data_IF_959048222726
#
_entry.id   IF_959048222726
#
_cell.length_a   1.000
_cell.length_b   1.000
_cell.length_c   1.000
_cell.angle_alpha   90.00
_cell.angle_beta   90.00
_cell.angle_gamma   90.00
#
_symmetry.space_group_name_H-M   'P 1'
#
loop_
_entity.id
_entity.type
_entity.pdbx_description
1 polymer ?
#
# COMPACT_ATOMS: atom_id res chain seq x y z
N UNK A 1 9.99 23.65 -18.48
CA UNK A 1 8.38 24.13 -19.16
C UNK A 1 8.01 23.06 -19.25
N UNK A 2 8.13 22.30 -20.23
CA UNK A 2 7.48 21.04 -20.76
C UNK A 2 6.71 19.84 -20.18
N UNK A 3 7.65 19.63 -18.97
CA UNK A 3 7.35 18.73 -18.26
C UNK A 3 6.27 18.95 -16.98
N UNK A 4 6.67 20.52 -16.57
CA UNK A 4 5.40 21.16 -15.63
C UNK A 4 4.09 21.14 -16.72
N UNK A 5 3.95 21.45 -17.75
CA UNK A 5 2.79 21.51 -18.99
C UNK A 5 2.10 20.31 -18.71
N UNK A 6 3.13 19.32 -19.47
CA UNK A 6 2.29 17.67 -19.08
C UNK A 6 1.85 17.09 -17.61
N UNK A 7 2.55 17.64 -16.60
CA UNK A 7 2.43 17.24 -14.92
C UNK A 7 0.62 18.25 -14.84
N UNK A 8 0.39 19.32 -15.43
CA UNK A 8 -0.59 20.15 -15.20
C UNK A 8 -1.78 19.19 -15.76
N UNK A 9 -1.29 19.12 -17.02
CA UNK A 9 -2.63 18.39 -17.45
C UNK A 9 -3.09 17.00 -17.27
N UNK A 10 -2.40 16.22 -16.94
CA UNK A 10 -2.55 14.96 -16.17
C UNK A 10 -3.43 15.28 -15.11
N UNK A 11 -2.88 16.28 -14.04
CA UNK A 11 -3.58 16.94 -12.65
C UNK A 11 -5.28 17.21 -13.35
N UNK A 12 -5.63 17.90 -14.13
CA UNK A 12 -6.57 18.75 -15.13
C UNK A 12 -7.25 16.99 -15.72
N UNK A 13 -7.00 16.30 -15.73
CA UNK A 13 -7.61 14.95 -16.37
C UNK A 13 -7.98 14.54 -15.40
N UNK A 14 -7.50 13.53 -14.44
CA UNK A 14 -7.33 13.29 -13.39
C UNK A 14 -8.85 13.67 -12.08
N UNK A 15 -8.46 15.32 -12.15
CA UNK A 15 -9.44 16.22 -11.03
C UNK A 15 -11.08 15.79 -12.30
N UNK A 16 -10.90 16.08 -13.70
CA UNK A 16 -11.90 16.05 -14.13
C UNK A 16 -12.51 14.99 -13.97
N UNK A 17 -11.71 13.05 -14.31
CA UNK A 17 -12.55 12.30 -14.26
C UNK A 17 -13.19 11.78 -12.77
N UNK A 18 -12.92 12.83 -11.75
CA UNK A 18 -13.56 12.64 -10.48
C UNK A 18 -14.50 13.51 -10.27
N UNK A 19 -14.91 14.58 -11.36
CA UNK A 19 -15.66 15.17 -10.97
C UNK A 19 -17.40 15.06 -12.06
N UNK A 20 -16.90 13.99 -13.07
CA UNK A 20 -18.17 13.35 -13.41
C UNK A 20 -18.53 12.50 -12.92
N UNK A 21 -18.18 12.19 -11.51
CA UNK A 21 -19.11 10.73 -11.03
C UNK A 21 -20.28 10.98 -10.37
N UNK A 22 -21.07 12.31 -10.40
CA UNK A 22 -22.33 12.35 -9.74
C UNK A 22 -23.41 12.51 -10.52
N UNK A 23 -23.58 12.07 -11.86
CA UNK A 23 -24.97 11.96 -12.38
C UNK A 23 -25.56 11.22 -13.25
N UNK A 24 -26.19 10.18 -12.39
CA UNK A 24 -26.77 9.03 -12.71
C UNK A 24 -27.86 9.20 -11.45
N UNK A 25 -29.50 9.52 -11.18
CA UNK A 25 -30.41 9.46 -10.42
C UNK A 25 -31.28 8.37 -11.16
N UNK A 26 -31.58 7.29 -10.97
CA UNK A 26 -33.05 6.77 -11.01
C UNK A 26 -33.93 6.35 -10.16
N UNK A 27 -34.66 6.49 -10.23
CA UNK A 27 -36.11 6.14 -9.21
C UNK A 27 -36.50 4.95 -8.85
N UNK A 28 -37.31 5.05 -7.95
CA UNK A 28 -38.90 3.78 -7.38
C UNK A 28 -37.99 2.66 -7.40
N UNK A 29 -38.97 1.44 -6.66
CA UNK A 29 -40.09 1.85 -5.61
C UNK A 29 -39.89 0.16 -4.48
N UNK A 30 -40.44 -0.18 -3.28
CA UNK A 30 -40.41 -0.98 -2.66
C UNK A 30 -41.53 -1.97 -3.09
N UNK A 31 -41.12 -3.11 -3.22
CA UNK A 31 -42.69 -3.93 -3.19
C UNK A 31 -42.40 -5.36 -2.00
N UNK A 32 -43.25 -5.25 -1.13
CA UNK A 32 -43.78 -6.27 0.22
C UNK A 32 -44.09 -7.37 -0.06
N UNK A 33 -43.42 -8.05 0.03
CA UNK A 33 -44.06 -9.57 0.30
C UNK A 33 -43.85 -10.44 1.44
N UNK A 34 -44.66 -10.43 2.64
CA UNK A 34 -44.72 -11.67 3.51
C UNK A 34 -45.16 -13.02 3.41
N UNK A 35 -44.34 -13.79 4.51
CA UNK A 35 -44.42 -15.25 4.48
C UNK A 35 -43.38 -15.62 5.73
N UNK A 36 -44.32 -15.67 6.49
CA UNK A 36 -43.84 -16.55 8.06
C UNK A 36 -43.85 -18.21 7.98
N UNK A 37 -43.44 -18.92 8.46
CA UNK A 37 -42.54 -19.25 9.66
C UNK A 37 -41.60 -20.61 9.49
N UNK A 38 -40.66 -20.94 8.36
CA UNK A 38 -39.50 -21.55 8.38
C UNK A 38 -38.20 -20.65 8.09
N UNK A 39 -38.32 -19.42 8.19
CA UNK A 39 -37.23 -18.67 7.30
C UNK A 39 -36.61 -18.17 8.68
N UNK A 40 -36.90 -18.43 9.76
CA UNK A 40 -36.16 -18.13 10.62
C UNK A 40 -34.75 -18.40 11.19
N UNK A 41 -34.80 -19.80 11.01
CA UNK A 41 -33.42 -20.62 11.07
C UNK A 41 -32.21 -20.25 10.20
N UNK A 42 -33.02 -20.42 8.70
CA UNK A 42 -32.45 -20.64 7.31
C UNK A 42 -31.57 -18.87 7.33
N UNK A 43 -32.38 -18.27 7.98
CA UNK A 43 -32.42 -16.58 7.60
C UNK A 43 -31.06 -16.49 9.00
N UNK A 44 -31.40 -16.68 10.12
CA UNK A 44 -30.29 -16.44 11.30
C UNK A 44 -28.89 -16.90 10.69
N UNK A 45 -29.12 -18.46 10.26
CA UNK A 45 -27.53 -19.08 9.39
C UNK A 45 -26.47 -18.44 8.38
N UNK A 46 -27.62 -17.48 7.27
CA UNK A 46 -27.70 -17.08 5.96
C UNK A 46 -26.74 -15.67 6.59
N UNK A 47 -27.53 -14.94 7.91
CA UNK A 47 -27.07 -13.76 8.51
C UNK A 47 -25.86 -13.87 9.15
N UNK A 48 -25.44 -15.08 9.71
CA UNK A 48 -24.07 -15.05 10.53
C UNK A 48 -23.20 -15.69 9.63
N UNK A 49 -23.18 -16.64 8.79
CA UNK A 49 -22.39 -16.80 8.02
C UNK A 49 -21.46 -15.58 6.75
N UNK A 50 -22.94 -14.45 6.32
CA UNK A 50 -22.55 -13.18 5.32
C UNK A 50 -21.91 -12.53 6.38
N UNK A 51 -21.99 -12.00 7.85
CA UNK A 51 -21.17 -11.41 9.22
C UNK A 51 -20.38 -11.72 9.06
N UNK A 52 -19.57 -13.78 9.16
CA UNK A 52 -18.12 -14.09 8.97
C UNK A 52 -17.49 -13.85 7.84
N UNK A 53 -18.26 -13.14 6.65
CA UNK A 53 -17.53 -13.47 5.03
C UNK A 53 -17.52 -11.85 5.70
N UNK A 54 -18.09 -11.18 5.83
CA UNK A 54 -17.48 -9.59 6.10
C UNK A 54 -16.36 -9.04 6.64
N UNK A 55 -16.61 -9.79 7.96
CA UNK A 55 -15.55 -9.79 8.90
C UNK A 55 -14.31 -10.13 8.13
N UNK A 56 -14.05 -11.53 7.98
CA UNK A 56 -13.02 -12.38 7.10
C UNK A 56 -12.36 -11.21 6.02
N UNK A 57 -13.56 -10.59 5.33
CA UNK A 57 -13.08 -10.02 4.14
C UNK A 57 -12.10 -8.38 4.61
N UNK A 58 -12.70 -8.38 5.51
CA UNK A 58 -12.08 -6.58 6.24
C UNK A 58 -10.44 -7.35 6.28
N UNK A 59 -10.41 -8.48 7.32
CA UNK A 59 -8.99 -8.75 7.67
C UNK A 59 -8.37 -8.60 6.72
N UNK A 60 -8.91 -9.80 5.65
CA UNK A 60 -8.01 -9.80 4.67
C UNK A 60 -7.11 -9.00 3.89
N UNK A 61 -8.14 -7.58 3.58
CA UNK A 61 -7.78 -6.57 2.85
C UNK A 61 -6.58 -5.81 4.04
N UNK A 62 -7.27 -5.91 5.20
CA UNK A 62 -6.21 -5.39 6.32
C UNK A 62 -5.01 -5.88 6.22
N UNK A 63 -5.09 -6.64 6.33
CA UNK A 63 -3.41 -7.55 6.11
C UNK A 63 -2.69 -7.78 4.70
N UNK A 64 -3.49 -7.87 3.67
CA UNK A 64 -2.81 -7.38 2.24
C UNK A 64 -2.50 -5.55 2.66
N UNK A 65 -3.66 -4.91 2.42
CA UNK A 65 -3.19 -3.67 1.72
C UNK A 65 -2.99 -2.76 2.88
N UNK A 66 -2.91 -3.05 3.93
CA UNK A 66 -2.82 -1.69 5.73
C UNK A 66 -1.41 -2.36 5.75
N UNK A 67 -1.31 -3.64 5.78
CA UNK A 67 0.09 -3.86 6.51
C UNK A 67 1.26 -4.40 5.30
N UNK A 68 0.88 -5.83 4.31
CA UNK A 68 2.06 -6.58 4.25
C UNK A 68 2.79 -5.47 2.88
N UNK A 69 1.92 -4.69 2.09
CA UNK A 69 2.10 -3.63 0.97
C UNK A 69 2.91 -2.71 1.34
N UNK A 70 2.57 -1.77 2.83
CA UNK A 70 3.42 -1.11 2.76
C UNK A 70 4.52 -1.47 3.82
N UNK A 71 4.25 -2.31 4.34
CA UNK A 71 5.91 -3.28 5.01
C UNK A 71 7.14 -3.36 3.94
N UNK A 72 6.02 -4.13 2.60
CA UNK A 72 7.06 -4.09 1.24
C UNK A 72 7.60 -3.11 0.69
N UNK A 73 6.88 -1.90 0.87
CA UNK A 73 7.80 -0.67 0.43
C UNK A 73 8.54 -0.39 1.43
N UNK A 74 8.16 -0.60 2.70
CA UNK A 74 9.28 0.44 3.13
C UNK A 74 10.67 -1.18 3.34
N UNK A 75 10.97 -2.47 3.09
CA UNK A 75 11.82 -3.09 3.09
C UNK A 75 12.59 -2.66 1.93
N UNK A 76 11.86 -2.53 0.57
CA UNK A 76 12.85 -2.24 -0.33
C UNK A 76 13.17 -0.68 -0.80
N UNK A 77 13.15 0.11 0.09
CA UNK A 77 13.15 1.75 0.03
C UNK A 77 14.65 1.38 0.90
N UNK A 78 14.92 0.49 2.00
CA UNK A 78 16.52 0.12 2.92
C UNK A 78 17.07 0.01 2.20
N UNK A 79 17.14 -0.42 0.63
CA UNK A 79 17.59 -0.30 -0.39
C UNK A 79 18.81 0.79 -0.28
N UNK A 80 18.27 1.80 -0.26
CA UNK A 80 19.02 2.96 -0.80
C UNK A 80 20.15 3.42 -0.06
N UNK A 81 20.18 2.26 1.47
CA UNK A 81 20.89 2.31 2.33
C UNK A 81 22.24 1.72 1.85
N UNK A 82 22.16 0.45 1.36
CA UNK A 82 22.78 -0.54 1.16
C UNK A 82 23.84 -0.23 0.00
N UNK A 83 24.93 -0.80 -0.21
CA UNK A 83 26.00 -0.46 -1.08
C UNK A 83 26.63 -2.16 -1.52
N UNK A 84 26.27 -3.04 -0.83
CA UNK A 84 26.46 -4.55 -0.99
C UNK A 84 25.52 -5.24 -2.20
N UNK A 85 25.66 -5.70 -2.60
CA UNK A 85 24.68 -6.58 -3.82
C UNK A 85 23.92 -7.41 -3.38
N UNK A 86 24.44 -8.13 -2.75
CA UNK A 86 23.94 -10.05 -1.98
C UNK A 86 22.48 -9.25 -1.06
N UNK A 87 23.13 -7.99 -0.15
CA UNK A 87 21.86 -7.43 0.32
C UNK A 87 20.70 -6.84 0.27
N UNK A 88 21.44 -6.18 -0.93
CA UNK A 88 20.06 -5.04 -2.10
C UNK A 88 19.37 -6.65 -2.68
N UNK A 89 20.03 -7.73 -3.61
CA UNK A 89 19.62 -8.93 -3.94
C UNK A 89 17.98 -9.18 -2.39
N UNK A 90 18.65 -9.24 -1.50
CA UNK A 90 18.05 -10.02 -0.10
C UNK A 90 16.72 -8.86 -0.13
N UNK A 91 16.96 -7.29 0.12
CA UNK A 91 15.47 -6.69 0.12
C UNK A 91 14.76 -6.55 -1.07
N UNK A 92 15.18 -7.19 -2.40
CA UNK A 92 14.75 -7.30 -3.58
C UNK A 92 13.74 -8.31 -3.47
N UNK A 93 14.22 -9.45 -2.80
CA UNK A 93 13.31 -11.07 -3.04
C UNK A 93 12.33 -10.79 -1.77
N UNK A 94 12.50 -10.33 -0.50
CA UNK A 94 11.76 -9.64 0.64
C UNK A 94 10.86 -8.31 -0.05
N UNK A 95 11.01 -7.62 -0.81
CA UNK A 95 9.88 -7.12 -1.26
C UNK A 95 8.94 -7.77 -2.32
N UNK A 96 9.49 -8.34 -3.26
CA UNK A 96 8.76 -9.03 -4.49
C UNK A 96 8.06 -10.35 -3.65
N UNK A 97 8.18 -11.26 -2.44
CA UNK A 97 7.60 -11.92 -1.88
C UNK A 97 6.48 -11.44 -1.22
N UNK A 98 6.99 -10.54 -0.51
CA UNK A 98 5.50 -9.74 0.22
C UNK A 98 4.31 -9.19 -0.49
N UNK A 99 5.03 -8.24 -1.99
CA UNK A 99 3.81 -8.24 -2.70
C UNK A 99 3.33 -9.05 -3.01
N UNK A 100 3.67 -10.39 -3.89
CA UNK A 100 3.35 -11.46 -4.11
C UNK A 100 2.15 -12.07 -2.69
N UNK A 101 2.68 -12.31 -1.92
CA UNK A 101 1.80 -12.69 -0.69
C UNK A 101 0.55 -11.71 -0.64
N UNK A 102 0.63 -10.20 -0.46
CA UNK A 102 -0.21 -9.27 -0.79
C UNK A 102 -1.30 -9.12 -1.84
N UNK A 103 -0.68 -9.50 -3.00
CA UNK A 103 -1.72 -9.52 -4.15
C UNK A 103 -2.53 -10.97 -3.87
N UNK A 104 -2.23 -11.89 -3.32
CA UNK A 104 -2.74 -13.42 -3.64
C UNK A 104 -3.96 -12.82 -2.35
N UNK A 105 -3.36 -12.61 -1.29
CA UNK A 105 -4.63 -12.03 -0.27
C UNK A 105 -5.89 -11.46 -0.59
N UNK A 106 -4.96 -9.77 -1.14
CA UNK A 106 -6.51 -9.27 -1.93
C UNK A 106 -7.01 -10.12 -2.93
N UNK A 107 -6.52 -10.56 -4.00
CA UNK A 107 -7.61 -11.48 -4.80
C UNK A 107 -8.58 -12.39 -3.81
N UNK A 108 -8.01 -12.97 -3.09
CA UNK A 108 -8.73 -14.00 -2.13
C UNK A 108 -9.84 -13.86 -1.61
N UNK A 109 -9.66 -12.42 -0.71
CA UNK A 109 -10.88 -11.04 -0.49
C UNK A 109 -11.52 -10.33 -1.27
N UNK A 110 -11.18 -9.74 -2.82
CA UNK A 110 -11.72 -9.51 -4.09
C UNK A 110 -12.97 -10.42 -4.32
N UNK A 111 -12.32 -11.68 -4.27
CA UNK A 111 -12.95 -13.15 -5.15
C UNK A 111 -14.60 -13.28 -4.15
N UNK A 112 -13.96 -12.95 -2.56
CA UNK A 112 -15.32 -13.40 -1.98
C UNK A 112 -15.71 -12.42 -1.96
N UNK A 113 -15.29 -11.31 -1.89
CA UNK A 113 -16.63 -9.88 -1.84
C UNK A 113 -17.54 -9.87 -3.34
N UNK A 114 -17.09 -10.39 -4.57
CA UNK A 114 -17.27 -10.56 -5.46
C UNK A 114 -19.13 -12.27 -5.53
N UNK A 115 -18.39 -13.21 -4.75
CA UNK A 115 -19.09 -14.22 -4.82
C UNK A 115 -20.27 -13.96 -3.96
N UNK A 116 -19.44 -13.67 -2.54
CA UNK A 116 -21.04 -12.87 -1.50
C UNK A 116 -21.56 -12.33 -0.83
N UNK A 117 -21.08 -11.06 -1.55
CA UNK A 117 -21.88 -9.71 -1.35
C UNK A 117 -22.72 -9.36 -2.37
N UNK A 118 -23.49 -8.31 -1.82
CA UNK A 118 -24.34 -7.36 -2.75
C UNK A 118 -23.47 -6.57 -3.68
N UNK A 119 -23.31 -6.48 -5.39
CA UNK A 119 -22.49 -6.19 -5.73
C UNK A 119 -23.13 -5.03 -6.12
N UNK A 120 -23.91 -3.84 -5.78
CA UNK A 120 -24.89 -2.72 -6.24
C UNK A 120 -23.85 -1.51 -6.34
N UNK A 121 -22.50 -1.84 -5.63
CA UNK A 121 -22.22 -0.46 -5.96
C UNK A 121 -22.66 0.79 -5.59
N UNK A 122 -23.29 0.53 -4.44
CA UNK A 122 -23.89 2.05 -3.99
C UNK A 122 -23.11 2.94 -3.06
N UNK A 123 -22.24 2.13 -2.26
CA UNK A 123 -21.58 3.06 -1.58
C UNK A 123 -20.11 3.03 -2.22
N UNK A 124 -19.22 4.32 -1.30
CA UNK A 124 -17.88 4.32 -1.94
C UNK A 124 -16.70 3.50 -1.83
N UNK A 125 -17.20 2.88 -0.85
CA UNK A 125 -15.77 1.30 -0.80
C UNK A 125 -16.08 0.46 -2.07
N UNK A 126 -17.09 0.03 -2.11
CA UNK A 126 -17.42 -0.53 -3.45
C UNK A 126 -16.93 -0.16 -4.66
N UNK A 127 -17.05 0.99 -4.90
CA UNK A 127 -16.42 1.88 -6.05
C UNK A 127 -15.25 1.98 -6.10
N UNK A 128 -14.34 2.59 -5.01
CA UNK A 128 -12.87 2.67 -4.73
C UNK A 128 -12.52 1.42 -4.65
N UNK A 129 -13.05 0.26 -3.97
CA UNK A 129 -12.45 -0.84 -3.73
C UNK A 129 -12.16 -1.70 -5.28
N UNK A 130 -13.53 -1.74 -6.07
CA UNK A 130 -13.20 -2.42 -7.74
C UNK A 130 -12.12 -1.96 -8.33
N UNK A 131 -12.06 -0.52 -8.35
CA UNK A 131 -10.93 0.17 -9.33
C UNK A 131 -9.48 0.08 -8.44
N UNK A 132 -9.14 0.04 -7.84
CA UNK A 132 -8.72 -0.38 -6.94
C UNK A 132 -7.82 -1.96 -6.79
N UNK A 133 -8.92 -2.91 -6.93
CA UNK A 133 -8.29 -3.85 -7.48
C UNK A 133 -7.86 -4.33 -8.69
N UNK A 134 -7.87 -3.60 -10.08
CA UNK A 134 -7.75 -3.83 -11.01
C UNK A 134 -6.19 -2.88 -11.23
N UNK A 135 -5.86 -1.79 -10.15
CA UNK A 135 -4.76 -1.09 -10.13
C UNK A 135 -3.86 -1.68 -9.35
N UNK A 136 -4.22 -2.69 -8.07
CA UNK A 136 -3.08 -3.65 -7.76
C UNK A 136 -2.95 -4.73 -8.97
N UNK A 137 -3.19 -5.18 -9.60
CA UNK A 137 -3.12 -5.89 -10.73
C UNK A 137 -1.88 -5.34 -11.68
N UNK A 138 -2.48 -4.15 -12.13
CA UNK A 138 -1.35 -3.68 -12.88
C UNK A 138 -0.36 -3.17 -12.45
N UNK A 139 -0.28 -2.70 -11.36
CA UNK A 139 1.13 -2.48 -10.50
C UNK A 139 1.88 -3.93 -10.33
N UNK A 140 1.27 -5.07 -10.34
CA UNK A 140 1.82 -6.24 -10.12
C UNK A 140 2.47 -6.67 -11.59
N UNK A 141 1.95 -6.97 -12.26
CA UNK A 141 2.11 -6.57 -13.54
C UNK A 141 3.27 -5.97 -14.32
N UNK A 142 2.96 -4.43 -14.20
CA UNK A 142 4.34 -3.10 -13.78
C UNK A 142 5.30 -3.91 -13.68
N UNK A 143 5.52 -4.75 -12.39
CA UNK A 143 6.82 -5.12 -11.59
C UNK A 143 6.84 -6.35 -12.31
N UNK A 144 6.43 -6.97 -12.74
CA UNK A 144 7.44 -8.57 -13.75
C UNK A 144 8.02 -7.75 -14.49
N UNK A 145 7.35 -6.87 -15.74
CA UNK A 145 7.88 -6.34 -16.80
C UNK A 145 9.27 -5.95 -16.47
N UNK A 146 10.33 -5.71 -15.15
CA UNK A 146 11.29 -5.13 -15.04
C UNK A 146 11.70 -5.23 -15.84
N UNK A 147 12.91 -3.77 -16.31
CA UNK A 147 13.86 -3.83 -17.58
C UNK A 147 14.78 -4.07 -17.02
N UNK A 148 15.90 -4.79 -17.87
CA UNK A 148 17.37 -4.96 -17.37
C UNK A 148 17.80 -3.66 -16.66
N UNK A 149 18.93 -4.23 -16.01
CA UNK A 149 19.82 -3.02 -15.39
C UNK A 149 20.37 -2.18 -16.69
N UNK A 150 20.75 -0.46 -16.37
CA UNK A 150 21.49 0.17 -17.76
C UNK A 150 20.81 0.44 -18.83
N UNK A 151 19.37 -0.42 -18.94
CA UNK A 151 18.26 0.01 -20.29
C UNK A 151 17.63 1.49 -20.08
N UNK A 152 17.91 2.13 -21.22
CA UNK A 152 16.84 3.59 -21.10
C UNK A 152 15.58 3.50 -20.46
N UNK A 153 14.76 2.37 -20.73
CA UNK A 153 13.67 2.43 -19.89
C UNK A 153 13.32 1.92 -18.79
N UNK A 154 14.22 2.05 -17.94
CA UNK A 154 14.33 1.65 -16.25
C UNK A 154 14.59 2.58 -15.75
N UNK A 155 14.42 4.23 -16.31
CA UNK A 155 14.12 5.14 -15.02
C UNK A 155 12.88 5.45 -15.01
N UNK A 156 12.13 5.33 -15.95
CA UNK A 156 10.77 5.25 -16.48
C UNK A 156 10.04 4.46 -15.32
N UNK A 157 10.26 3.30 -15.90
CA UNK A 157 9.73 2.33 -15.31
C UNK A 157 9.96 2.53 -13.80
N UNK A 158 11.00 2.56 -13.25
CA UNK A 158 11.20 2.32 -11.90
C UNK A 158 10.08 3.83 -11.28
N UNK A 159 10.01 5.38 -11.84
CA UNK A 159 9.07 6.45 -11.49
C UNK A 159 7.89 5.47 -11.62
N UNK A 160 7.24 5.31 -12.85
CA UNK A 160 5.91 4.38 -12.83
C UNK A 160 5.49 3.48 -11.86
N UNK A 161 6.28 2.50 -11.91
CA UNK A 161 6.20 1.61 -10.55
C UNK A 161 6.02 1.80 -9.19
N UNK A 162 6.98 3.19 -8.87
CA UNK A 162 6.86 3.74 -7.70
C UNK A 162 5.96 4.30 -7.57
N UNK A 163 5.43 5.64 -8.66
CA UNK A 163 4.01 6.36 -8.35
C UNK A 163 2.99 5.32 -8.00
N UNK A 164 3.12 4.21 -9.01
CA UNK A 164 1.53 3.81 -8.84
C UNK A 164 1.47 3.00 -7.39
N UNK A 165 2.79 2.28 -7.45
CA UNK A 165 2.59 1.50 -6.18
C UNK A 165 2.12 2.03 -4.67
N UNK A 166 2.84 3.53 -4.67
CA UNK A 166 2.57 4.42 -3.83
C UNK A 166 0.66 4.84 -3.39
N UNK A 167 0.61 5.34 -4.82
CA UNK A 167 -0.83 4.99 -5.10
C UNK A 167 -1.99 4.13 -4.78
N UNK A 168 -1.54 3.23 -4.96
CA UNK A 168 -2.20 1.63 -4.10
C UNK A 168 -2.15 1.48 -3.04
N UNK A 169 -0.98 1.92 -2.13
CA UNK A 169 -1.18 2.00 -0.50
C UNK A 169 -1.93 3.02 -0.18
N UNK A 170 -2.06 4.39 -0.76
CA UNK A 170 -2.82 5.44 -0.15
C UNK A 170 -4.16 5.24 -0.35
N UNK A 171 -4.62 4.56 -1.30
CA UNK A 171 -6.35 4.17 -2.01
C UNK A 171 -6.58 2.82 -0.97
N UNK A 172 -5.54 1.89 -0.63
CA UNK A 172 -5.80 0.99 -0.13
C UNK A 172 -6.37 1.48 1.65
N UNK A 173 -4.96 2.45 1.93
CA UNK A 173 -5.65 2.71 3.57
C UNK A 173 -7.02 3.43 3.41
N UNK A 174 -7.41 4.41 2.56
CA UNK A 174 -8.68 5.22 2.12
C UNK A 174 -9.47 3.98 2.28
N UNK A 175 -9.58 3.31 1.61
CA UNK A 175 -10.40 1.84 0.69
C UNK A 175 -10.53 1.12 2.80
N UNK A 176 -9.75 0.81 3.45
CA UNK A 176 -10.13 0.34 4.81
C UNK A 176 -10.55 1.48 5.77
N UNK A 177 -10.80 2.52 5.84
CA UNK A 177 -11.37 3.56 6.60
C UNK A 177 -12.54 3.63 6.14
N UNK A 178 -12.92 3.41 4.58
CA UNK A 178 -14.56 3.23 4.03
C UNK A 178 -15.15 1.75 4.43
N UNK A 179 -14.17 1.00 4.52
CA UNK A 179 -14.79 -0.14 4.55
C UNK A 179 -14.83 -0.60 6.00
N UNK A 180 -14.53 0.35 7.18
CA UNK A 180 -14.70 0.19 8.43
C UNK A 180 -16.35 0.92 8.26
N UNK A 181 -16.36 1.68 7.97
CA UNK A 181 -17.64 3.04 7.58
C UNK A 181 -19.19 1.84 7.65
N UNK A 182 -18.80 1.29 5.97
CA UNK A 182 -19.38 0.07 5.49
C UNK A 182 -20.03 -1.08 6.72
N UNK A 183 -19.01 -1.11 6.96
CA UNK A 183 -19.33 -2.69 8.15
C UNK A 183 -20.01 -2.44 9.35
N UNK A 184 -19.99 -0.46 9.98
CA UNK A 184 -20.46 0.01 11.23
C UNK A 184 -22.07 0.21 10.39
N UNK A 185 -22.14 0.38 8.80
CA UNK A 185 -23.92 0.80 8.29
C UNK A 185 -24.54 -0.12 8.34
N UNK A 186 -23.12 -1.29 7.72
CA UNK A 186 -24.29 -2.91 7.53
C UNK A 186 -24.41 -3.59 8.80
N UNK A 187 -23.61 -3.57 9.53
CA UNK A 187 -23.71 -4.81 11.45
C UNK A 187 -23.97 -3.86 12.15
N UNK A 188 -24.38 -2.46 12.43
CA UNK A 188 -24.58 -1.49 13.15
C UNK A 188 -23.59 -1.72 14.69
N UNK A 189 -22.27 -2.59 14.31
CA UNK A 189 -21.52 -2.68 15.33
C UNK A 189 -20.35 -1.69 15.76
N UNK A 190 -19.90 -1.27 16.63
CA UNK A 190 -19.10 -0.22 16.93
C UNK A 190 -17.26 -0.79 16.22
N UNK A 191 -17.14 0.09 15.79
CA UNK A 191 -15.99 0.20 14.70
C UNK A 191 -14.28 1.03 15.43
N UNK A 192 -15.24 1.87 16.73
CA UNK A 192 -14.22 2.57 17.35
C UNK A 192 -12.89 1.92 17.44
N UNK A 193 -12.42 0.80 18.26
CA UNK A 193 -11.41 -0.44 18.33
C UNK A 193 -10.62 -0.45 17.39
N UNK A 194 -10.95 -1.10 16.14
CA UNK A 194 -10.16 -1.13 15.23
C UNK A 194 -10.18 -0.18 14.38
N UNK A 195 -10.62 1.36 14.32
CA UNK A 195 -10.55 2.19 14.03
C UNK A 195 -8.98 3.35 14.37
N UNK A 196 -8.97 3.06 15.93
CA UNK A 196 -7.88 3.11 16.26
C UNK A 196 -6.39 2.51 16.29
N UNK A 197 -6.83 0.90 16.03
CA UNK A 197 -5.67 0.28 15.76
C UNK A 197 -4.93 0.37 14.55
N UNK A 198 -5.99 0.49 13.54
CA UNK A 198 -5.21 0.92 12.28
C UNK A 198 -4.98 1.99 12.12
N UNK A 199 -5.04 3.50 12.86
CA UNK A 199 -4.71 4.30 12.67
C UNK A 199 -3.47 4.61 13.47
N UNK A 200 -3.28 3.91 14.88
CA UNK A 200 -1.87 3.54 15.62
C UNK A 200 -1.17 3.05 14.68
N UNK A 201 -1.39 2.07 13.84
CA UNK A 201 -0.88 0.99 12.76
C UNK A 201 -0.26 1.99 11.80
N UNK A 202 -1.09 2.44 10.77
CA UNK A 202 -0.59 3.42 10.18
C UNK A 202 0.74 4.90 10.41
N UNK A 203 0.62 5.28 11.59
CA UNK A 203 1.14 6.11 12.06
C UNK A 203 2.72 5.51 12.28
N UNK A 204 2.76 4.60 12.86
CA UNK A 204 3.73 3.87 13.32
C UNK A 204 4.72 3.57 12.13
N UNK A 205 4.03 2.79 10.79
CA UNK A 205 4.59 3.03 8.96
C UNK A 205 5.02 4.35 8.88
N UNK A 206 3.96 4.95 9.07
CA UNK A 206 4.64 6.37 8.54
C UNK A 206 5.58 7.25 9.21
N UNK A 207 5.78 6.88 10.59
CA UNK A 207 6.86 7.39 11.66
C UNK A 207 7.80 6.47 10.93
N UNK A 208 8.25 5.27 10.86
CA UNK A 208 9.02 4.67 10.15
C UNK A 208 9.51 5.13 9.01
N UNK A 209 8.66 5.16 7.94
CA UNK A 209 8.77 5.72 6.88
C UNK A 209 9.94 7.14 6.67
N UNK A 210 8.90 7.85 7.42
CA UNK A 210 9.83 9.39 7.59
C UNK A 210 11.36 8.93 8.33
N UNK A 211 11.40 8.47 9.24
CA UNK A 211 12.70 7.79 10.27
C UNK A 211 13.54 7.34 8.67
N UNK A 212 13.32 6.52 8.12
CA UNK A 212 13.86 6.04 6.90
C UNK A 212 14.97 6.98 5.94
N UNK A 213 14.64 8.42 6.08
CA UNK A 213 15.02 9.52 5.60
C UNK A 213 16.14 10.31 6.27
N UNK A 214 16.05 10.26 7.45
CA UNK A 214 16.50 10.79 8.62
C UNK A 214 17.34 10.27 8.92
N UNK A 215 17.81 9.26 9.32
CA UNK A 215 18.58 8.27 9.63
C UNK A 215 19.55 8.73 9.66
N UNK A 216 20.57 8.69 8.68
CA UNK A 216 21.85 8.93 7.98
C UNK A 216 22.14 10.33 8.56
N UNK A 217 21.01 11.14 8.47
CA UNK A 217 21.35 12.87 8.90
C UNK A 217 22.01 12.65 10.34
N UNK A 218 21.17 12.14 10.97
CA UNK A 218 21.17 11.23 12.48
C UNK A 218 22.51 10.90 13.14
N UNK A 219 23.01 9.76 11.99
CA UNK A 219 24.18 8.92 12.16
C UNK A 219 25.48 10.16 11.67
N UNK A 220 24.80 10.71 11.10
CA UNK A 220 26.41 11.97 10.28
C UNK A 220 26.41 13.07 11.49
N UNK A 221 25.86 13.62 12.01
CA UNK A 221 25.27 14.81 13.29
C UNK A 221 25.90 13.99 14.45
N UNK A 222 25.97 12.90 14.57
CA UNK A 222 26.35 11.79 15.93
C UNK A 222 27.78 11.95 15.92
N UNK A 223 28.74 11.14 14.65
CA UNK A 223 30.14 11.32 14.24
C UNK A 223 30.76 12.53 14.48
N UNK A 224 29.73 13.76 13.66
CA UNK A 224 30.92 15.17 13.81
C UNK A 224 30.83 15.65 15.70
N UNK A 225 30.04 15.48 16.62
CA UNK A 225 30.29 15.60 17.90
C UNK A 225 31.18 14.77 18.39
N UNK A 226 32.01 13.74 17.76
CA UNK A 226 32.83 13.24 18.47
C UNK A 226 34.23 13.33 17.81
N UNK A 227 33.99 14.08 16.83
CA UNK A 227 35.76 14.75 15.93
C UNK A 227 35.80 15.79 16.43
N UNK A 228 36.08 16.50 17.65
CA UNK A 228 36.60 17.60 17.84
C UNK A 228 38.25 17.44 17.16
N UNK A 229 38.52 18.59 16.56
CA UNK A 229 39.73 18.48 15.72
C UNK A 229 40.71 18.50 16.99
N UNK A 230 41.62 17.72 17.42
CA UNK A 230 42.79 17.83 17.93
C UNK A 230 43.73 17.71 16.70
N UNK A 231 44.21 18.72 15.92
CA UNK A 231 45.44 18.84 14.82
C UNK A 231 47.11 18.08 15.33
N UNK A 232 46.73 16.84 14.65
CA UNK A 232 47.91 17.43 13.51
C UNK A 232 48.09 16.38 12.29
N UNK A 233 48.75 17.12 11.64
CA UNK A 233 49.45 17.17 10.11
C UNK A 233 49.59 15.37 9.33
N UNK A 234 49.69 15.96 8.07
CA UNK A 234 49.93 15.16 6.82
C UNK A 234 49.33 13.90 6.23
N UNK A 235 48.45 13.43 5.64
CA UNK A 235 48.44 12.39 4.60
C UNK A 235 48.56 10.80 5.19
N UNK A 236 47.65 10.66 6.17
CA UNK A 236 47.58 9.00 6.09
C UNK A 236 45.88 8.27 5.75
N UNK A 237 45.84 7.91 4.80
CA UNK A 237 44.26 7.56 4.26
C UNK A 237 44.23 6.41 5.80
N UNK A 238 43.34 6.20 6.25
CA UNK A 238 42.80 5.43 7.59
C UNK A 238 42.41 4.54 7.75
N UNK A 239 43.23 3.39 8.34
CA UNK A 239 43.07 2.14 7.72
C UNK A 239 41.51 1.78 7.60
N UNK A 240 40.44 2.26 8.56
CA UNK A 240 39.35 2.28 8.43
C UNK A 240 38.85 2.59 7.11
N UNK A 241 39.21 3.67 6.05
CA UNK A 241 39.06 3.97 4.82
C UNK A 241 39.34 2.80 3.76
N UNK A 242 40.18 2.21 3.92
CA UNK A 242 41.11 1.27 3.08
C UNK A 242 39.73 -0.32 3.25
N UNK A 243 39.51 -0.44 4.57
CA UNK A 243 38.64 -1.77 4.88
C UNK A 243 36.98 -1.10 4.25
N UNK A 244 36.75 -0.20 4.22
CA UNK A 244 35.72 0.12 3.61
C UNK A 244 35.63 0.16 1.91
N UNK A 245 36.57 0.50 1.36
CA UNK A 245 36.87 0.46 -0.35
C UNK A 245 37.07 -1.25 -0.59
N UNK A 246 38.03 -1.63 -0.03
CA UNK A 246 38.49 -3.33 0.11
C UNK A 246 36.84 -4.01 0.20
N UNK A 247 35.71 -3.64 1.21
CA UNK A 247 34.83 -4.32 1.46
C UNK A 247 33.41 -4.03 0.10
N UNK A 248 33.81 -3.19 -0.56
CA UNK A 248 33.09 -2.24 -1.70
C UNK A 248 33.21 -3.29 -2.98
N UNK A 249 34.63 -3.21 -2.68
CA UNK A 249 35.79 -4.51 -4.09
C UNK A 249 35.51 -5.86 -3.96
N UNK A 250 34.68 -6.62 -2.77
CA UNK A 250 34.86 -7.81 -2.37
C UNK A 250 33.24 -7.96 -2.95
N UNK A 251 32.16 -7.27 -2.65
CA UNK A 251 31.06 -7.43 -3.25
C UNK A 251 31.24 -6.74 -4.90
#
# INVERSE_FOLDING_TARGET
MQVLRRLVFFTIHASLFILVLPLVSSSQEPSKTTSHASKKDNNHKLSSKLMFEITLHGFLLWASMGFLMPVGILVIRMSNRVECGRRLKILFYTHAILQILAVLIATAGAVMSIKNFNNSFNNYHQRIGVALYGIIWLQALVGFVRPQRGSKGRSVWFFMHWLLGTAVCLLGVLNIYTGLQAYHEKTSRGIRFWTIIFTAEMSFLAFFYLFQDKWLHIQKQGVVLGNEPIMPNDQEISPRDKQKELKILTC
#
